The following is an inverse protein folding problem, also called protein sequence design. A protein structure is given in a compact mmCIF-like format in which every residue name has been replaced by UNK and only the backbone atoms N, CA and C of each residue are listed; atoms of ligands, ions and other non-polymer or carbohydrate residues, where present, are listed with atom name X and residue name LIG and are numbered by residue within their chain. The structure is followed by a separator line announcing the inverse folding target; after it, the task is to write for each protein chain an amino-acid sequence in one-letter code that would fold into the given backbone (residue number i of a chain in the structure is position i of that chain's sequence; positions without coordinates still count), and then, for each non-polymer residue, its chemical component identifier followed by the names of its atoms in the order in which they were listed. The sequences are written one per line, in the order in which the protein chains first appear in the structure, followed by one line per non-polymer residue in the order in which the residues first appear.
data_IF_955890040962
#
_entry.id   IF_955890040962
#
_cell.length_a   1.000
_cell.length_b   1.000
_cell.length_c   1.000
_cell.angle_alpha   90.00
_cell.angle_beta   90.00
_cell.angle_gamma   90.00
#
_symmetry.space_group_name_H-M   'P 1'
#
loop_
_entity.id
_entity.type
_entity.pdbx_description
1 polymer ?
#
# COMPACT_ATOMS: atom_id res chain seq x y z
N UNK A 1 -7.11 -34.82 -10.03
CA UNK A 1 -7.87 -33.90 -10.84
C UNK A 1 -8.12 -33.01 -9.16
N UNK A 2 -7.71 -32.37 -8.67
CA UNK A 2 -7.29 -31.38 -7.15
C UNK A 2 -8.24 -29.89 -7.41
N UNK A 3 -9.61 -29.93 -7.29
CA UNK A 3 -10.45 -28.57 -7.71
C UNK A 3 -9.54 -27.68 -6.82
N UNK A 4 -9.41 -26.85 -7.74
CA UNK A 4 -8.98 -25.24 -7.16
C UNK A 4 -9.83 -24.63 -6.43
N UNK A 5 -10.40 -25.09 -4.77
CA UNK A 5 -11.57 -24.32 -4.54
C UNK A 5 -11.81 -22.53 -4.69
N UNK A 6 -12.56 -21.91 -5.15
CA UNK A 6 -13.04 -20.67 -5.64
C UNK A 6 -12.61 -19.57 -4.57
N UNK A 7 -12.18 -18.60 -4.95
CA UNK A 7 -11.91 -17.40 -3.95
C UNK A 7 -13.20 -17.17 -3.60
N UNK A 8 -13.24 -16.74 -2.10
CA UNK A 8 -14.36 -16.64 -1.72
C UNK A 8 -14.50 -15.32 -0.79
N UNK A 9 -15.03 -13.98 -1.50
CA UNK A 9 -15.88 -12.94 -0.61
C UNK A 9 -16.78 -12.81 0.61
N UNK A 10 -16.05 -12.14 1.73
CA UNK A 10 -17.16 -11.66 2.41
C UNK A 10 -17.08 -10.26 2.87
N UNK A 11 -18.40 -9.43 3.25
CA UNK A 11 -18.02 -8.54 3.73
C UNK A 11 -18.09 -8.10 5.45
N UNK A 12 -17.45 -7.57 6.51
CA UNK A 12 -17.28 -7.59 7.80
C UNK A 12 -17.69 -5.90 8.25
N UNK A 13 -18.07 -5.20 8.75
CA UNK A 13 -17.85 -3.86 9.37
C UNK A 13 -17.39 -3.07 7.95
N UNK A 14 -18.22 -3.48 7.14
CA UNK A 14 -17.62 -2.41 5.91
C UNK A 14 -16.27 -2.92 5.35
N UNK A 15 -15.78 -3.45 5.69
CA UNK A 15 -14.57 -4.04 5.20
C UNK A 15 -14.94 -5.45 4.41
N UNK A 16 -14.14 -5.43 3.50
CA UNK A 16 -14.16 -6.42 2.37
C UNK A 16 -13.36 -7.53 2.42
N UNK A 17 -13.75 -8.87 2.63
CA UNK A 17 -12.58 -9.70 3.40
C UNK A 17 -12.58 -10.89 2.01
N UNK A 18 -11.42 -10.69 1.42
CA UNK A 18 -11.18 -12.00 0.02
C UNK A 18 -10.18 -12.98 0.79
N UNK A 19 -10.65 -14.19 0.52
CA UNK A 19 -10.08 -15.27 0.70
C UNK A 19 -9.41 -16.33 -0.27
N UNK A 20 -8.05 -16.70 -0.24
CA UNK A 20 -7.23 -16.88 -1.19
C UNK A 20 -8.24 -18.66 -1.57
N UNK A 21 -8.26 -18.90 -3.33
CA UNK A 21 -8.67 -20.08 -3.04
C UNK A 21 -7.59 -21.54 -2.90
N UNK A 22 -7.95 -22.34 -2.94
CA UNK A 22 -7.41 -23.90 -2.41
C UNK A 22 -5.93 -23.87 -3.88
N UNK A 23 -4.84 -23.67 -3.52
CA UNK A 23 -3.25 -23.19 -4.28
C UNK A 23 -2.83 -22.12 -4.59
N UNK A 24 -3.82 -20.94 -4.22
CA UNK A 24 -3.38 -19.76 -4.41
C UNK A 24 -2.79 -18.94 -3.33
N UNK A 25 -2.07 -18.14 -3.68
CA UNK A 25 -1.12 -17.69 -2.51
C UNK A 25 -2.52 -16.26 -2.35
N UNK A 26 -1.56 -15.51 -1.28
CA UNK A 26 -2.68 -13.82 -1.05
C UNK A 26 -1.98 -13.22 -1.90
N UNK A 27 -0.23 -13.37 -2.39
CA UNK A 27 0.03 -12.66 -3.05
C UNK A 27 -0.21 -12.65 -4.42
N UNK A 28 -0.47 -13.68 -4.96
CA UNK A 28 -1.17 -14.06 -6.08
C UNK A 28 -2.47 -13.41 -6.38
N UNK A 29 -3.66 -13.72 -5.31
CA UNK A 29 -4.37 -13.29 -5.44
C UNK A 29 -4.71 -11.16 -4.83
N UNK A 30 -3.34 -10.47 -4.42
CA UNK A 30 -3.20 -9.34 -4.18
C UNK A 30 -2.71 -8.34 -5.97
N UNK A 31 -1.66 -9.50 -5.77
CA UNK A 31 -0.90 -9.23 -7.57
C UNK A 31 -2.35 -8.78 -8.90
N UNK A 32 -3.07 -9.49 -8.56
CA UNK A 32 -4.45 -9.83 -9.85
C UNK A 32 -5.09 -8.52 -9.48
N UNK A 33 -5.31 -8.43 -7.80
CA UNK A 33 -6.37 -6.96 -7.58
C UNK A 33 -5.73 -5.61 -8.43
N UNK A 34 -4.19 -5.72 -8.03
CA UNK A 34 -3.49 -4.71 -8.28
C UNK A 34 -3.69 -4.25 -10.20
N UNK A 35 -3.36 -5.49 -10.36
CA UNK A 35 -3.36 -5.57 -12.00
C UNK A 35 -5.06 -5.78 -12.50
N UNK A 36 -6.21 -5.69 -12.06
CA UNK A 36 -7.68 -5.36 -12.37
C UNK A 36 -7.69 -4.02 -12.25
N UNK A 37 -7.31 -3.42 -11.18
CA UNK A 37 -7.63 -2.19 -10.83
C UNK A 37 -7.37 -0.86 -11.49
N UNK A 38 -8.25 -0.07 -12.46
CA UNK A 38 -7.36 0.43 -13.65
C UNK A 38 -7.25 1.89 -13.01
N UNK A 39 -7.19 2.08 -11.65
CA UNK A 39 -7.37 3.23 -10.48
C UNK A 39 -6.69 3.22 -9.40
N UNK A 40 -5.18 4.31 -8.90
CA UNK A 40 -4.89 4.81 -8.20
C UNK A 40 -5.26 3.81 -6.93
N UNK A 41 -4.91 2.20 -6.87
CA UNK A 41 -5.05 1.89 -6.00
C UNK A 41 -4.09 1.98 -4.76
N UNK A 42 -4.14 1.61 -3.67
CA UNK A 42 -2.99 2.08 -2.37
C UNK A 42 -2.85 0.74 -1.86
N UNK A 43 -1.63 0.01 -1.49
CA UNK A 43 -1.51 -1.18 -1.36
C UNK A 43 -1.21 -0.97 0.09
N UNK A 44 -1.10 -1.64 1.08
CA UNK A 44 -0.62 -1.87 2.58
C UNK A 44 -0.13 -3.35 2.39
N UNK A 45 1.09 -3.03 2.37
CA UNK A 45 2.04 -4.51 2.78
C UNK A 45 3.25 -4.15 3.23
N UNK A 46 3.91 -4.99 3.86
CA UNK A 46 5.15 -5.08 4.78
C UNK A 46 6.25 -6.07 3.85
N UNK A 47 5.46 -6.41 2.13
CA UNK A 47 6.39 -7.54 1.93
C UNK A 47 6.77 -6.80 0.51
N UNK A 48 8.20 -6.61 0.60
CA UNK A 48 8.88 -5.50 -1.25
C UNK A 48 8.39 -6.53 -2.06
N UNK A 49 7.94 -7.63 -2.41
CA UNK A 49 7.83 -7.87 -3.51
C UNK A 49 6.61 -7.72 -4.03
N UNK A 50 5.74 -7.39 -3.20
CA UNK A 50 4.23 -7.06 -3.30
C UNK A 50 4.42 -5.61 -3.74
N UNK A 51 5.27 -4.65 -2.71
CA UNK A 51 5.02 -3.50 -2.83
C UNK A 51 5.71 -2.84 -4.25
N UNK A 52 7.05 -3.87 -4.80
CA UNK A 52 7.85 -3.28 -5.80
C UNK A 52 6.65 -3.79 -7.31
N UNK A 53 5.38 -4.84 -7.04
CA UNK A 53 4.62 -5.03 -7.80
C UNK A 53 3.59 -3.77 -7.97
N UNK A 54 3.07 -3.60 -6.61
CA UNK A 54 1.83 -2.22 -6.49
C UNK A 54 2.86 -0.92 -7.39
N UNK A 55 3.86 -0.23 -7.59
CA UNK A 55 5.07 0.29 -8.20
C UNK A 55 5.11 0.15 -9.54
N UNK A 56 4.80 -1.37 -10.50
CA UNK A 56 5.19 -1.40 -11.99
C UNK A 56 3.38 -1.32 -12.22
N UNK A 57 2.33 -1.29 -11.52
CA UNK A 57 1.05 -1.06 -11.50
C UNK A 57 0.61 0.13 -11.65
N UNK A 58 1.14 1.55 -11.49
CA UNK A 58 0.25 2.33 -11.09
C UNK A 58 -0.46 2.66 -9.19
N UNK A 59 -0.05 1.91 -8.46
CA UNK A 59 -0.54 1.88 -7.13
C UNK A 59 0.66 1.93 -6.32
N UNK A 60 -0.16 2.76 -5.49
CA UNK A 60 0.90 3.53 -3.81
C UNK A 60 0.77 2.45 -3.24
N UNK A 61 1.93 1.70 -2.73
CA UNK A 61 2.01 0.68 -1.73
C UNK A 61 2.46 1.75 -0.82
N UNK A 62 2.20 1.40 0.54
CA UNK A 62 1.95 1.82 2.03
C UNK A 62 2.94 0.83 2.80
N UNK A 63 3.78 0.87 4.04
CA UNK A 63 3.95 0.36 4.75
C UNK A 63 2.89 -0.34 5.69
N UNK A 64 3.07 -1.71 6.36
CA UNK A 64 1.74 -1.93 7.50
C UNK A 64 2.14 -1.64 8.56
N UNK A 65 3.71 -0.70 8.69
CA UNK A 65 3.54 -0.10 10.38
C UNK A 65 3.61 1.41 9.85
N UNK A 66 3.54 2.00 9.30
CA UNK A 66 3.35 3.34 9.01
C UNK A 66 1.76 3.47 9.08
N UNK A 67 0.97 2.80 8.31
CA UNK A 67 -0.37 2.74 7.91
C UNK A 67 -0.88 2.15 9.81
N UNK A 68 -0.28 1.31 10.68
CA UNK A 68 -1.00 0.77 12.12
C UNK A 68 -0.83 2.26 13.23
N UNK A 69 0.47 3.18 12.84
CA UNK A 69 0.53 4.35 13.55
C UNK A 69 -0.64 5.35 13.25
N UNK A 70 -0.85 5.64 11.33
CA UNK A 70 -1.84 6.28 10.88
C UNK A 70 -3.00 5.97 11.86
N UNK A 71 -3.59 4.65 11.88
CA UNK A 71 -4.66 4.23 12.82
C UNK A 71 -4.71 4.06 13.91
N UNK A 72 -3.70 4.14 15.08
CA UNK A 72 -3.56 4.57 16.60
C UNK A 72 -4.05 5.86 16.73
N UNK A 73 -3.12 6.97 15.73
CA UNK A 73 -3.39 8.33 16.16
C UNK A 73 -4.63 9.25 15.68
N UNK A 74 -5.54 8.13 14.77
CA UNK A 74 -6.93 8.24 14.32
C UNK A 74 -8.11 8.25 15.54
N UNK A 75 -7.77 6.75 15.83
CA UNK A 75 -8.75 6.55 17.25
C UNK A 75 -8.11 7.07 18.64
N UNK A 76 -6.92 7.92 18.72
CA UNK A 76 -6.85 8.53 20.26
C UNK A 76 -7.07 10.38 19.47
N UNK A 77 -7.03 11.46 18.47
CA UNK A 77 -8.19 12.45 19.21
C UNK A 77 -8.26 12.83 17.16
N UNK A 78 -9.24 14.52 17.55
CA UNK A 78 -9.68 15.02 16.52
C UNK A 78 -8.53 15.51 15.79
N UNK A 79 -9.08 15.96 14.24
CA UNK A 79 -8.33 15.91 13.52
C UNK A 79 -7.13 16.93 13.57
N UNK A 80 -5.84 16.72 13.64
CA UNK A 80 -4.44 17.75 14.01
C UNK A 80 -3.94 17.69 12.21
N UNK A 81 -3.90 18.50 11.54
CA UNK A 81 -3.09 18.90 10.61
C UNK A 81 -1.94 18.40 10.63
N UNK A 82 -1.84 17.62 9.64
CA UNK A 82 -1.01 16.71 8.71
C UNK A 82 0.30 17.17 8.97
N UNK A 83 1.21 17.65 9.62
CA UNK A 83 2.74 18.00 9.69
C UNK A 83 2.80 16.18 9.54
N UNK A 84 3.82 15.72 8.54
CA UNK A 84 4.23 14.69 8.31
C UNK A 84 5.74 15.02 8.86
N UNK A 85 5.97 14.64 10.04
CA UNK A 85 7.27 14.57 10.44
C UNK A 85 7.89 13.63 9.22
N UNK A 86 9.21 13.89 8.37
CA UNK A 86 10.23 12.94 7.92
C UNK A 86 11.08 12.26 8.69
N UNK A 87 10.41 10.81 8.55
CA UNK A 87 11.40 9.95 8.97
C UNK A 87 11.96 9.52 7.64
N UNK A 88 13.10 10.09 7.33
CA UNK A 88 13.99 9.71 6.56
C UNK A 88 14.94 8.14 7.25
N UNK A 89 14.81 7.74 6.26
CA UNK A 89 15.34 5.76 6.33
C UNK A 89 14.66 4.93 6.50
N UNK A 90 14.94 4.41 5.40
CA UNK A 90 15.00 3.07 4.97
C UNK A 90 14.63 2.33 3.34
N UNK A 91 15.16 3.14 2.57
CA UNK A 91 14.82 2.83 0.95
C UNK A 91 16.18 3.83 0.20
N UNK A 92 17.47 3.40 0.63
CA UNK A 92 18.50 3.74 0.21
C UNK A 92 18.66 2.71 -1.26
N UNK A 93 17.79 2.83 -1.99
CA UNK A 93 18.13 2.26 -3.35
C UNK A 93 18.95 3.57 -3.85
N UNK A 94 20.27 3.98 -3.45
CA UNK A 94 21.45 4.74 -4.37
C UNK A 94 20.99 6.16 -4.81
N UNK A 95 21.28 7.11 -4.05
CA UNK A 95 21.61 8.25 -3.91
C UNK A 95 22.56 8.66 -4.49
N UNK A 96 22.06 8.69 -6.51
CA UNK A 96 22.80 9.30 -7.16
C UNK A 96 22.42 10.84 -7.07
N UNK A 97 23.75 11.79 -6.87
CA UNK A 97 23.58 12.92 -6.55
C UNK A 97 22.82 13.71 -7.70
N UNK A 98 21.92 14.53 -7.19
CA UNK A 98 21.11 15.62 -7.00
C UNK A 98 20.23 16.46 -5.77
N UNK A 99 20.11 17.46 -5.59
CA UNK A 99 19.73 18.41 -4.52
C UNK A 99 18.94 17.80 -3.87
N UNK A 100 19.00 17.50 -2.43
CA UNK A 100 18.45 16.80 -1.48
C UNK A 100 16.96 17.43 -1.07
N UNK A 101 16.77 18.45 -1.36
CA UNK A 101 15.66 18.88 -1.22
C UNK A 101 14.19 18.64 -2.57
N UNK A 102 14.81 17.94 -3.49
CA UNK A 102 13.89 17.70 -4.76
C UNK A 102 13.51 16.29 -4.05
N UNK A 103 11.99 16.53 -3.62
CA UNK A 103 11.14 14.67 -3.26
C UNK A 103 11.40 14.19 -4.86
N UNK A 104 11.61 13.21 -4.59
CA UNK A 104 11.69 12.28 -5.83
C UNK A 104 10.21 12.08 -6.72
N UNK A 105 10.07 11.92 -8.04
CA UNK A 105 8.66 12.00 -8.46
C UNK A 105 7.99 10.89 -7.51
N UNK A 106 8.08 9.71 -6.62
CA UNK A 106 7.78 8.94 -6.09
C UNK A 106 7.51 9.47 -4.48
N UNK A 107 7.56 10.49 -4.22
CA UNK A 107 7.63 10.92 -2.93
C UNK A 107 6.36 11.97 -3.12
N UNK A 108 6.62 12.57 -4.29
CA UNK A 108 5.14 13.54 -4.72
C UNK A 108 4.12 12.95 -5.30
N UNK A 109 4.07 11.95 -5.79
CA UNK A 109 2.95 11.27 -5.88
C UNK A 109 2.12 10.28 -4.74
N UNK A 110 3.02 9.95 -3.63
CA UNK A 110 2.58 9.85 -2.30
C UNK A 110 2.09 10.95 -1.83
N UNK A 111 2.28 12.18 -1.66
CA UNK A 111 1.58 12.89 -0.67
C UNK A 111 0.91 13.97 -1.89
N UNK A 112 0.47 13.54 -2.59
CA UNK A 112 -0.93 13.62 -3.33
C UNK A 112 -1.73 12.62 -2.88
N UNK A 113 -1.69 11.53 -2.73
CA UNK A 113 -2.30 10.56 -2.71
C UNK A 113 -2.93 10.47 -1.32
N UNK A 114 -1.76 10.84 -0.85
CA UNK A 114 -1.99 10.97 0.78
C UNK A 114 -3.03 12.45 1.24
N UNK A 115 -2.83 13.21 0.54
CA UNK A 115 -3.90 14.49 0.86
C UNK A 115 -5.42 14.54 0.29
N UNK A 116 -5.71 13.04 -0.46
CA UNK A 116 -7.10 12.81 -0.68
C UNK A 116 -7.91 12.13 0.20
N UNK A 117 -7.18 11.29 1.22
CA UNK A 117 -7.46 10.94 2.31
C UNK A 117 -7.96 11.57 3.70
#
# INVERSE_FOLDING_TARGET
RGGAGPQTRSVRGGVEIYYSGLGDSADSVIKRMVAGEKKNCVVITSDGEIARYAWSHDAVPVESERFARILERKDAAAPASTDYEDDEDEYDEQRRGGNPYRLSKRDRAIRRALGKL
#
